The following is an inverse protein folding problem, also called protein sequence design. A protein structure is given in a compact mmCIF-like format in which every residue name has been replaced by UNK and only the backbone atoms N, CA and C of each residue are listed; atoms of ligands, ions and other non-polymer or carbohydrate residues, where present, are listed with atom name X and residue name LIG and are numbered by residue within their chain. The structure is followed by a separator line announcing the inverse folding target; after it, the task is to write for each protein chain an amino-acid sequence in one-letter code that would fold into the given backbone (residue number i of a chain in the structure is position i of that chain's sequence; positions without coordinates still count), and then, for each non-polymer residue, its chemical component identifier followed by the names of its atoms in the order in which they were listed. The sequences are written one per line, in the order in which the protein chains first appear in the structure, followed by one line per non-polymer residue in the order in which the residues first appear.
data_IF_060992525621
#
_entry.id   IF_060992525621
#
_cell.length_a   1.000
_cell.length_b   1.000
_cell.length_c   1.000
_cell.angle_alpha   90.00
_cell.angle_beta   90.00
_cell.angle_gamma   90.00
#
_symmetry.space_group_name_H-M   'P 1'
#
loop_
_entity.id
_entity.type
_entity.pdbx_description
1 polymer ?
#
# COMPACT_ATOMS: atom_id res chain seq x y z
N UNK A 1 -18.69 12.96 20.12
CA UNK A 1 -16.68 13.14 20.00
C UNK A 1 -16.30 12.45 21.00
N UNK A 2 -16.44 11.17 20.69
CA UNK A 2 -15.39 10.74 22.05
C UNK A 2 -14.40 9.69 21.40
N UNK A 3 -13.59 8.99 22.23
CA UNK A 3 -12.40 8.37 22.09
C UNK A 3 -13.37 6.99 21.41
N UNK A 4 -14.43 6.53 21.27
CA UNK A 4 -15.15 5.87 19.91
C UNK A 4 -14.85 6.19 18.83
N UNK A 5 -14.51 6.84 18.65
CA UNK A 5 -14.82 7.82 17.05
C UNK A 5 -13.06 7.86 16.63
N UNK A 6 -11.90 8.21 17.63
CA UNK A 6 -10.53 8.39 17.42
C UNK A 6 -9.98 6.95 17.04
N UNK A 7 -10.43 6.09 17.27
CA UNK A 7 -9.95 4.31 17.39
C UNK A 7 -10.38 3.70 15.69
N UNK A 8 -11.68 3.89 14.91
CA UNK A 8 -11.36 3.65 13.69
C UNK A 8 -10.49 5.03 12.87
N UNK A 9 -10.49 5.87 13.14
CA UNK A 9 -9.76 6.73 12.18
C UNK A 9 -7.85 6.53 12.10
N UNK A 10 -7.79 6.06 13.37
CA UNK A 10 -6.36 6.32 13.86
C UNK A 10 -5.91 4.68 13.05
N UNK A 11 -6.85 3.72 13.17
CA UNK A 11 -6.76 2.37 12.40
C UNK A 11 -6.91 2.22 10.62
N UNK A 12 -7.96 3.59 10.21
CA UNK A 12 -7.80 4.10 9.07
C UNK A 12 -6.65 4.21 8.57
N UNK A 13 -5.84 5.58 9.47
CA UNK A 13 -4.81 6.35 8.84
C UNK A 13 -3.63 4.98 9.11
N UNK A 14 -3.10 4.15 10.10
CA UNK A 14 -2.33 3.61 10.08
C UNK A 14 -2.38 2.17 8.84
N UNK A 15 -3.48 1.87 8.39
CA UNK A 15 -3.54 1.19 7.30
C UNK A 15 -3.46 1.72 6.32
N UNK A 16 -3.66 2.52 5.90
CA UNK A 16 -3.90 3.75 4.27
C UNK A 16 -2.50 4.04 4.36
N UNK A 17 -1.41 4.37 5.57
CA UNK A 17 0.14 4.85 5.11
C UNK A 17 0.51 3.52 4.59
N UNK A 18 0.29 2.15 5.70
CA UNK A 18 0.96 1.25 5.85
C UNK A 18 0.81 0.24 4.46
N UNK A 19 -0.50 0.42 4.16
CA UNK A 19 -0.94 -0.44 2.60
C UNK A 19 -0.60 0.80 1.27
N UNK A 20 -1.15 1.97 1.72
CA UNK A 20 -0.58 3.04 0.29
C UNK A 20 0.75 3.34 0.46
N UNK A 21 1.81 2.69 1.13
CA UNK A 21 3.13 2.32 0.03
C UNK A 21 3.59 1.61 -0.75
N UNK A 22 2.38 0.34 -0.59
CA UNK A 22 3.00 -0.82 -1.48
C UNK A 22 2.65 -0.47 -3.01
N UNK A 23 1.41 0.89 -2.99
CA UNK A 23 0.94 0.44 -4.28
C UNK A 23 2.03 1.56 -5.34
N UNK A 24 3.50 1.82 -5.08
CA UNK A 24 3.96 2.62 -5.94
C UNK A 24 5.44 1.84 -5.44
N UNK A 25 6.36 1.78 -7.06
CA UNK A 25 7.79 0.93 -6.54
C UNK A 25 8.68 1.89 -5.76
N UNK A 26 8.41 3.45 -5.36
CA UNK A 26 9.21 4.18 -4.31
C UNK A 26 8.34 4.48 -3.53
N UNK A 27 7.03 3.95 -3.18
CA UNK A 27 6.55 3.71 -1.71
C UNK A 27 7.68 2.86 -0.64
N UNK A 28 7.87 1.72 -1.14
CA UNK A 28 8.68 0.87 -0.41
C UNK A 28 10.26 0.79 -0.43
N UNK A 29 10.83 0.96 0.07
CA UNK A 29 11.96 0.55 -0.01
C UNK A 29 12.56 -0.65 -0.56
N UNK A 30 11.82 -1.79 -0.40
CA UNK A 30 11.80 -3.20 -0.47
C UNK A 30 11.96 -2.97 -2.41
N UNK A 31 10.93 -2.46 -2.90
CA UNK A 31 10.48 -2.66 -4.00
C UNK A 31 11.89 -1.92 -4.92
N UNK A 32 12.82 -0.67 -4.68
CA UNK A 32 13.78 -0.18 -4.78
C UNK A 32 15.16 -1.07 -5.15
N UNK A 33 15.10 -1.50 -3.78
CA UNK A 33 16.30 -2.61 -3.87
C UNK A 33 15.88 -3.82 -5.09
N UNK A 34 15.11 -4.39 -5.10
CA UNK A 34 14.35 -5.49 -6.26
C UNK A 34 14.77 -5.03 -7.40
N UNK A 35 14.64 -3.24 -7.68
CA UNK A 35 14.75 -2.98 -9.14
C UNK A 35 16.19 -2.49 -9.43
N UNK A 36 17.39 -2.21 -8.37
CA UNK A 36 18.33 -2.02 -8.51
C UNK A 36 19.38 -3.29 -8.58
N UNK A 37 18.70 -4.61 -7.88
CA UNK A 37 19.25 -6.00 -8.29
C UNK A 37 19.29 -6.46 -9.78
N UNK A 38 17.58 -6.38 -10.12
CA UNK A 38 17.18 -6.60 -11.49
C UNK A 38 18.09 -5.67 -12.80
N UNK A 39 18.27 -4.24 -12.49
CA UNK A 39 19.11 -4.10 -13.52
C UNK A 39 20.64 -4.41 -13.67
N UNK A 40 21.02 -4.44 -12.70
CA UNK A 40 22.69 -5.00 -12.21
C UNK A 40 22.51 -6.42 -12.82
N UNK A 41 21.45 -7.38 -13.15
CA UNK A 41 21.56 -8.46 -13.78
C UNK A 41 21.14 -8.58 -15.21
N UNK A 42 20.94 -7.22 -15.77
CA UNK A 42 20.77 -7.41 -17.13
C UNK A 42 19.19 -7.71 -17.96
N UNK A 43 18.43 -7.30 -16.31
CA UNK A 43 16.68 -7.74 -16.35
C UNK A 43 16.39 -6.39 -16.72
N UNK A 44 15.32 -5.88 -17.83
CA UNK A 44 14.83 -4.94 -18.00
C UNK A 44 13.64 -4.41 -17.18
N UNK A 45 14.04 -3.91 -16.08
CA UNK A 45 13.14 -3.67 -14.94
C UNK A 45 12.40 -2.88 -15.33
N UNK A 46 11.02 -2.76 -16.00
CA UNK A 46 10.53 -1.64 -15.72
C UNK A 46 9.69 -1.04 -15.00
N UNK A 47 9.87 -0.18 -14.15
CA UNK A 47 9.60 0.97 -13.04
C UNK A 47 7.97 0.75 -12.89
N UNK A 48 7.39 1.60 -13.88
CA UNK A 48 6.15 2.23 -14.54
C UNK A 48 5.40 1.10 -14.38
N UNK A 49 5.72 -0.67 -14.88
CA UNK A 49 5.04 -1.66 -15.39
C UNK A 49 5.00 -2.22 -13.69
N UNK A 50 5.64 -2.24 -13.08
CA UNK A 50 5.86 -2.73 -11.40
C UNK A 50 4.55 -1.62 -10.62
N UNK A 51 4.79 -0.33 -11.03
CA UNK A 51 3.76 0.81 -10.10
C UNK A 51 2.63 0.60 -10.64
N UNK A 52 2.02 0.23 -12.07
CA UNK A 52 0.60 -0.24 -13.05
C UNK A 52 0.23 -1.43 -12.42
N UNK A 53 0.90 -2.19 -11.59
CA UNK A 53 0.38 -3.54 -11.22
C UNK A 53 -0.20 -3.23 -10.18
N UNK A 54 0.92 -2.93 -9.72
CA UNK A 54 0.75 -2.88 -7.68
C UNK A 54 -0.23 -1.84 -7.35
N UNK A 55 -0.41 -0.91 -8.11
CA UNK A 55 -1.32 0.74 -7.53
C UNK A 55 -2.58 -0.13 -7.40
N UNK A 56 -3.14 -1.06 -8.57
CA UNK A 56 -4.59 -1.57 -8.69
C UNK A 56 -4.94 -2.54 -7.72
N UNK A 57 -3.82 -3.20 -7.43
CA UNK A 57 -3.44 -4.59 -6.05
C UNK A 57 -3.52 -3.64 -4.54
N UNK A 58 -2.65 -2.60 -4.34
CA UNK A 58 -2.85 -1.59 -3.08
C UNK A 58 -4.61 -1.01 -3.03
N UNK A 59 -4.66 -0.58 -3.84
CA UNK A 59 -6.41 -0.19 -4.17
C UNK A 59 -7.41 -0.98 -3.55
N UNK A 60 -7.28 -2.33 -4.10
CA UNK A 60 -8.07 -3.69 -3.65
C UNK A 60 -7.90 -3.73 -2.01
N UNK A 61 -6.38 -4.09 -1.21
CA UNK A 61 -6.07 -4.25 -0.10
C UNK A 61 -6.31 -2.98 0.87
N UNK A 62 -6.78 -1.79 0.37
CA UNK A 62 -6.94 -0.15 1.25
C UNK A 62 -8.30 -0.79 0.93
N UNK A 63 -9.04 -0.70 0.02
CA UNK A 63 -10.77 -0.99 -0.34
C UNK A 63 -11.23 -2.17 0.66
N UNK A 64 -10.55 -3.09 0.76
CA UNK A 64 -10.72 -4.61 2.11
C UNK A 64 -10.52 -4.02 3.28
N UNK A 65 -9.91 -3.60 3.83
CA UNK A 65 -9.09 -2.64 5.26
C UNK A 65 -9.87 -1.89 5.49
N UNK A 66 -10.95 -0.77 4.68
CA UNK A 66 -11.34 -0.05 4.83
C UNK A 66 -13.16 -0.14 4.98
N UNK A 67 -13.57 -1.65 4.07
CA UNK A 67 -14.65 -2.00 4.33
C UNK A 67 -14.90 -3.34 5.53
N UNK A 68 -13.01 -3.16 6.23
CA UNK A 68 -13.55 -4.25 7.24
C UNK A 68 -13.54 -3.13 9.01
N UNK A 69 -12.81 -1.90 8.77
CA UNK A 69 -12.86 -1.08 9.68
C UNK A 69 -14.18 -0.24 9.98
N UNK A 70 -15.05 -0.53 8.23
CA UNK A 70 -16.55 -0.17 8.36
C UNK A 70 -17.38 -1.16 9.26
N UNK A 71 -17.25 -2.30 8.86
CA UNK A 71 -18.19 -3.36 9.18
C UNK A 71 -17.91 -3.66 10.78
N UNK A 72 -16.27 -3.54 11.90
CA UNK A 72 -15.92 -3.53 12.81
C UNK A 72 -16.55 -2.16 13.76
N UNK A 73 -16.81 -1.27 13.63
CA UNK A 73 -16.92 0.14 14.07
C UNK A 73 -18.19 0.80 13.91
N UNK A 74 -19.28 0.44 12.53
CA UNK A 74 -20.38 0.75 12.67
C UNK A 74 -21.03 -0.64 12.35
#
# INVERSE_FOLDING_TARGET
GGQDAIQPLWWALSLGACLGGNGTLIGASANLTVAGIAERNGVSFSFVKYTLYAFPMMLVSVAISHLYIWWRYF
#
